data_IF_368705739671
#
_entry.id   IF_368705739671
#
_cell.length_a   1.000
_cell.length_b   1.000
_cell.length_c   1.000
_cell.angle_alpha   90.00
_cell.angle_beta   90.00
_cell.angle_gamma   90.00
#
_symmetry.space_group_name_H-M   'P 1'
#
loop_
_entity.id
_entity.type
_entity.pdbx_description
1 polymer ?
#
# COMPACT_ATOMS: atom_id res chain seq x y z
N UNK A 1 18.06 14.90 7.79
CA UNK A 1 17.46 14.40 7.23
C UNK A 1 17.39 13.21 6.04
N UNK A 2 17.53 11.82 6.24
CA UNK A 2 17.69 11.58 4.96
C UNK A 2 16.45 10.78 4.28
N UNK A 3 16.16 11.53 3.39
CA UNK A 3 15.09 11.55 2.61
C UNK A 3 15.51 9.99 1.31
N UNK A 4 15.01 9.41 1.64
CA UNK A 4 15.07 8.13 0.36
C UNK A 4 13.69 8.18 -0.27
N UNK A 5 13.54 8.48 -1.51
CA UNK A 5 12.85 8.70 -2.33
C UNK A 5 13.23 7.58 -3.66
N UNK A 6 12.90 6.16 -3.37
CA UNK A 6 12.85 5.65 -4.72
C UNK A 6 11.40 6.30 -4.99
N UNK A 7 11.39 6.67 -6.63
CA UNK A 7 10.58 7.91 -7.05
C UNK A 7 9.51 8.64 -6.27
N UNK A 8 9.65 9.75 -6.63
CA UNK A 8 9.58 11.57 -6.01
C UNK A 8 7.55 11.98 -6.20
N UNK A 9 7.72 10.40 -4.84
CA UNK A 9 6.05 10.53 -4.86
C UNK A 9 5.70 11.09 -3.30
N UNK A 10 5.31 11.80 -3.14
CA UNK A 10 4.86 12.64 -1.71
C UNK A 10 3.15 11.85 -1.37
N UNK A 11 3.81 11.24 -0.02
CA UNK A 11 2.35 10.92 0.15
C UNK A 11 1.24 12.03 1.00
N UNK A 12 0.28 11.55 0.42
CA UNK A 12 -0.48 12.63 0.77
C UNK A 12 -1.54 12.78 1.22
N UNK A 13 -2.15 11.64 1.86
CA UNK A 13 -3.07 10.68 2.89
C UNK A 13 -2.64 9.37 3.24
N UNK A 14 -2.58 8.81 4.56
CA UNK A 14 -2.44 7.44 5.08
C UNK A 14 -3.81 7.23 5.88
N UNK A 15 -4.42 6.27 5.58
CA UNK A 15 -5.16 5.60 6.37
C UNK A 15 -5.19 4.53 6.71
N UNK A 16 -6.03 3.69 7.96
CA UNK A 16 -5.85 2.50 8.27
C UNK A 16 -7.47 1.94 8.32
N UNK A 17 -7.58 1.16 7.66
CA UNK A 17 -8.81 0.21 7.14
C UNK A 17 -9.45 -1.19 7.25
N UNK A 18 -10.15 -1.32 7.54
CA UNK A 18 -10.80 -3.10 7.81
C UNK A 18 -10.57 -3.51 6.76
N UNK A 19 -9.77 -4.61 6.65
CA UNK A 19 -10.18 -5.47 5.70
C UNK A 19 -11.26 -6.42 5.53
N UNK A 20 -12.31 -5.84 4.84
CA UNK A 20 -13.75 -6.49 4.39
C UNK A 20 -13.31 -7.93 3.14
N UNK A 21 -12.31 -8.01 2.74
CA UNK A 21 -12.64 -8.88 1.78
C UNK A 21 -12.02 -9.95 2.54
N UNK A 22 -10.80 -10.14 3.60
CA UNK A 22 -10.45 -11.37 4.51
C UNK A 22 -11.36 -11.47 5.68
N UNK A 23 -12.45 -10.73 6.11
CA UNK A 23 -13.41 -10.64 6.96
C UNK A 23 -12.69 -10.85 8.54
N UNK A 24 -11.69 -10.26 8.42
CA UNK A 24 -10.10 -9.79 9.86
C UNK A 24 -9.17 -9.14 9.51
N UNK A 25 -8.66 -8.28 10.27
CA UNK A 25 -7.28 -7.89 10.19
C UNK A 25 -7.56 -6.23 9.91
N UNK A 26 -6.56 -5.39 9.42
CA UNK A 26 -6.54 -4.00 8.91
C UNK A 26 -5.69 -4.11 8.06
N UNK A 27 -5.54 -2.71 7.35
CA UNK A 27 -4.76 -2.30 6.47
C UNK A 27 -4.33 -1.07 6.43
N UNK A 28 -3.30 -0.37 6.03
CA UNK A 28 -2.56 0.85 5.61
C UNK A 28 -2.92 1.43 4.08
N UNK A 29 -3.47 2.06 3.96
CA UNK A 29 -3.73 2.61 2.61
C UNK A 29 -3.26 3.87 2.72
N UNK A 30 -2.29 3.77 2.06
CA UNK A 30 -1.13 4.91 0.97
C UNK A 30 -1.72 5.87 -0.26
N UNK A 31 -2.28 6.93 0.07
CA UNK A 31 -2.32 7.42 -1.44
C UNK A 31 -1.60 8.59 -1.39
N UNK A 32 -0.69 8.38 -2.89
CA UNK A 32 0.54 9.64 -2.89
C UNK A 32 0.05 10.75 -4.00
N UNK A 33 0.50 11.72 -4.25
CA UNK A 33 0.61 12.85 -5.03
C UNK A 33 0.23 12.71 -6.23
N UNK A 34 0.55 11.17 -7.01
CA UNK A 34 0.05 11.26 -8.62
C UNK A 34 -1.35 10.31 -8.27
N UNK A 35 -2.00 10.06 -7.39
CA UNK A 35 -2.74 9.57 -7.58
C UNK A 35 -2.62 8.23 -7.52
N UNK A 36 -1.61 7.27 -7.40
CA UNK A 36 -1.77 5.82 -7.52
C UNK A 36 -2.10 5.79 -5.96
N UNK A 37 -2.14 4.32 -5.19
CA UNK A 37 -2.13 3.85 -3.63
C UNK A 37 -1.22 2.77 -3.31
N UNK A 38 -0.78 2.44 -2.49
CA UNK A 38 0.16 1.45 -1.66
C UNK A 38 -1.29 0.66 -0.77
N UNK A 39 -1.44 -0.53 -0.56
CA UNK A 39 -2.07 -1.26 0.86
C UNK A 39 -0.85 -1.99 1.56
N UNK A 40 -0.75 -2.00 2.68
CA UNK A 40 -0.02 -2.80 3.41
C UNK A 40 -0.95 -3.39 4.64
N UNK A 41 -0.93 -5.09 4.90
CA UNK A 41 -1.28 -5.35 6.09
C UNK A 41 -0.36 -4.96 7.03
N UNK A 42 -1.70 -4.22 8.02
CA UNK A 42 -1.29 -3.61 9.24
C UNK A 42 -0.42 -4.26 10.28
N UNK A 43 -0.33 -5.41 10.27
CA UNK A 43 0.12 -6.74 11.58
C UNK A 43 2.06 -6.92 10.49
N UNK A 44 1.46 -7.51 9.43
CA UNK A 44 3.17 -7.58 8.83
C UNK A 44 4.42 -6.84 8.20
N UNK A 45 3.09 -5.45 7.79
CA UNK A 45 3.74 -4.61 6.54
C UNK A 45 3.71 -4.84 5.48
N UNK A 46 3.51 -5.81 5.06
CA UNK A 46 3.65 -6.59 3.53
C UNK A 46 2.78 -5.65 2.51
N UNK A 47 3.16 -5.54 1.39
CA UNK A 47 2.18 -4.87 0.20
C UNK A 47 1.13 -6.24 -0.05
N UNK A 48 -0.23 -5.64 0.40
CA UNK A 48 -0.87 -6.41 -0.19
C UNK A 48 -2.13 -5.67 -1.49
N UNK A 49 -1.88 -4.98 -1.85
CA UNK A 49 -2.71 -3.99 -3.02
C UNK A 49 -1.70 -2.71 -3.46
N UNK A 50 -1.74 -2.50 -4.64
CA UNK A 50 -1.23 -1.88 -5.00
C UNK A 50 -1.75 -0.71 -6.73
N UNK A 51 -1.85 0.38 -6.99
CA UNK A 51 -1.80 0.56 -8.34
C UNK A 51 -0.99 0.80 -9.61
N UNK A 52 -0.07 0.43 -8.76
CA UNK A 52 1.46 0.38 -9.52
C UNK A 52 1.77 -0.83 -10.53
N UNK A 53 2.28 -0.93 -12.06
CA UNK A 53 2.32 -2.02 -12.37
C UNK A 53 3.96 -2.85 -12.24
N UNK A 54 4.58 -1.74 -11.60
CA UNK A 54 5.36 -2.27 -10.88
C UNK A 54 5.68 -3.36 -9.86
N UNK A 55 4.76 -3.27 -9.19
CA UNK A 55 4.52 -3.50 -7.70
C UNK A 55 3.15 -5.33 -8.09
N UNK A 56 2.79 -5.28 -8.67
CA UNK A 56 2.02 -6.52 -8.98
C UNK A 56 3.11 -7.70 -9.13
N UNK A 57 3.39 -7.73 -9.41
CA UNK A 57 4.79 -8.67 -9.47
C UNK A 57 4.96 -9.22 -7.69
N UNK A 58 4.87 -8.29 -6.83
CA UNK A 58 5.51 -8.40 -5.71
C UNK A 58 3.84 -8.71 -5.09
N UNK A 59 2.74 -8.12 -4.90
CA UNK A 59 1.60 -8.82 -4.67
C UNK A 59 0.90 -10.09 -4.78
N UNK A 60 0.81 -10.38 -3.42
CA UNK A 60 -0.10 -12.02 -3.02
C UNK A 60 -1.08 -12.43 -4.27
N UNK A 61 -0.41 -13.17 -4.59
CA UNK A 61 -1.34 -13.64 -5.47
C UNK A 61 -2.76 -14.56 -5.35
N UNK A 62 -3.74 -14.21 -5.43
CA UNK A 62 -5.10 -15.35 -5.26
C UNK A 62 -4.90 -16.50 -6.08
N UNK A 63 -5.04 -17.99 -5.49
CA UNK A 63 -4.72 -19.15 -5.78
C UNK A 63 -6.32 -19.09 -6.23
#
# INVERSE_FOLDING_TARGET
MIFITDDDKEIISEEIKFNYQEGSGYYRHVTYSDGGFRQFDKETGELIGSSYASDQKNLPKME
#
